data_IF_556999412145
#
_entry.id   IF_556999412145
#
_cell.length_a   1.000
_cell.length_b   1.000
_cell.length_c   1.000
_cell.angle_alpha   90.00
_cell.angle_beta   90.00
_cell.angle_gamma   90.00
#
_symmetry.space_group_name_H-M   'P 1'
#
loop_
_entity.id
_entity.type
_entity.pdbx_description
1 polymer ?
#
# COMPACT_ATOMS: atom_id res chain seq x y z
N UNK A 1 7.62 -12.47 -13.11
CA UNK A 1 6.82 -12.04 -14.28
C UNK A 1 5.59 -11.40 -14.60
N UNK A 2 4.80 -11.25 -13.49
CA UNK A 2 3.41 -9.92 -12.83
C UNK A 2 4.32 -8.94 -13.27
N UNK A 3 5.05 -8.44 -12.42
CA UNK A 3 6.11 -6.73 -12.64
C UNK A 3 6.27 -6.53 -13.96
N UNK A 4 7.02 -7.82 -14.68
CA UNK A 4 7.22 -7.36 -15.98
C UNK A 4 6.39 -7.19 -16.84
N UNK A 5 5.13 -7.55 -16.84
CA UNK A 5 4.16 -7.54 -18.09
C UNK A 5 3.71 -6.04 -17.49
N UNK A 6 2.96 -5.94 -16.28
CA UNK A 6 2.66 -4.87 -15.77
C UNK A 6 3.33 -3.94 -16.15
N UNK A 7 4.73 -3.54 -16.01
CA UNK A 7 5.97 -2.20 -16.65
C UNK A 7 6.06 -2.37 -18.01
N UNK A 8 5.66 -3.66 -18.63
CA UNK A 8 5.28 -3.21 -20.26
C UNK A 8 3.81 -2.63 -20.84
N UNK A 9 2.92 -3.09 -20.57
CA UNK A 9 2.06 -2.68 -20.62
C UNK A 9 1.88 -1.16 -19.71
N UNK A 10 2.35 -0.08 -19.06
CA UNK A 10 2.16 0.85 -18.05
C UNK A 10 3.35 1.73 -19.32
N UNK A 11 4.47 1.29 -20.08
CA UNK A 11 5.26 1.51 -20.78
C UNK A 11 4.61 1.96 -22.23
N UNK A 12 3.74 1.24 -22.74
CA UNK A 12 3.28 1.09 -23.77
C UNK A 12 2.02 1.78 -23.83
N UNK A 13 0.84 2.38 -22.70
CA UNK A 13 0.31 2.56 -22.28
C UNK A 13 0.85 4.57 -22.34
N UNK A 14 2.06 4.85 -21.75
CA UNK A 14 2.66 6.00 -21.56
C UNK A 14 3.07 6.41 -22.85
N UNK A 15 2.92 5.55 -24.23
CA UNK A 15 3.40 5.71 -25.56
C UNK A 15 2.40 6.30 -26.44
N UNK A 16 0.85 5.58 -26.08
CA UNK A 16 -0.24 6.32 -26.82
C UNK A 16 -0.84 7.70 -26.07
N UNK A 17 -0.37 7.80 -24.93
CA UNK A 17 -0.28 9.48 -24.01
C UNK A 17 0.45 10.65 -24.73
N UNK A 18 1.38 10.10 -25.03
CA UNK A 18 2.36 10.62 -25.78
C UNK A 18 2.01 10.87 -27.38
N UNK A 19 1.56 9.86 -28.18
CA UNK A 19 0.97 10.38 -29.44
C UNK A 19 -0.74 11.12 -29.13
N UNK A 20 -1.51 10.88 -28.12
CA UNK A 20 -2.49 11.91 -27.95
C UNK A 20 -1.78 13.45 -27.58
N UNK A 21 -0.70 13.86 -26.59
CA UNK A 21 -0.53 14.42 -26.37
C UNK A 21 -0.05 15.80 -27.57
N UNK A 22 0.60 14.85 -28.28
CA UNK A 22 0.90 15.22 -29.80
C UNK A 22 0.33 15.92 -30.44
N UNK A 23 -1.03 14.99 -30.64
CA UNK A 23 -2.65 15.33 -31.32
C UNK A 23 -2.92 16.61 -30.44
N UNK A 24 -3.07 16.76 -29.41
CA UNK A 24 -3.82 17.12 -28.40
C UNK A 24 -3.00 19.23 -29.06
N UNK A 25 -1.93 18.94 -28.71
CA UNK A 25 -1.22 19.94 -29.01
C UNK A 25 -1.17 20.42 -30.73
N UNK A 26 -1.34 19.46 -31.32
CA UNK A 26 -1.68 19.97 -33.06
C UNK A 26 -2.79 20.79 -33.35
N UNK A 27 -3.55 20.43 -32.50
CA UNK A 27 -5.14 20.62 -32.55
C UNK A 27 -5.95 21.95 -31.92
N UNK A 28 -4.60 22.24 -30.91
CA UNK A 28 -4.98 23.25 -29.97
C UNK A 28 -6.03 22.97 -28.82
N UNK A 29 -6.50 21.66 -28.82
CA UNK A 29 -7.50 21.06 -28.20
C UNK A 29 -7.25 21.00 -26.42
N UNK A 30 -7.60 22.05 -25.73
CA UNK A 30 -7.41 22.18 -24.66
C UNK A 30 -8.38 21.15 -23.56
N UNK A 31 -9.21 20.40 -23.63
CA UNK A 31 -10.21 19.68 -22.98
C UNK A 31 -9.71 18.32 -23.60
N UNK A 32 -9.06 18.09 -24.50
CA UNK A 32 -8.21 16.80 -24.92
C UNK A 32 -6.93 16.63 -23.98
N UNK A 33 -6.22 17.81 -24.20
CA UNK A 33 -5.10 18.03 -23.18
C UNK A 33 -4.92 17.13 -21.82
N UNK A 34 -5.83 18.41 -21.22
CA UNK A 34 -6.16 18.44 -19.69
C UNK A 34 -6.92 17.02 -19.84
N UNK A 35 -7.40 16.19 -20.31
CA UNK A 35 -7.53 15.04 -19.82
C UNK A 35 -6.36 13.75 -20.24
N UNK A 36 -5.56 14.34 -21.56
CA UNK A 36 -4.27 13.66 -21.29
C UNK A 36 -3.71 13.35 -20.24
N UNK A 37 -3.41 14.89 -19.79
CA UNK A 37 -2.36 15.35 -18.46
C UNK A 37 -3.05 14.25 -17.51
N UNK A 38 -4.42 14.41 -16.96
CA UNK A 38 -4.70 13.50 -16.12
C UNK A 38 -4.11 12.15 -16.17
N UNK A 39 -4.17 11.76 -17.31
CA UNK A 39 -3.62 10.23 -17.43
C UNK A 39 -2.25 9.93 -16.93
N UNK A 40 -1.10 10.67 -17.56
CA UNK A 40 0.01 10.70 -16.85
C UNK A 40 0.08 10.88 -15.73
N UNK A 41 -0.99 11.62 -14.46
CA UNK A 41 -0.74 11.53 -12.90
C UNK A 41 -1.04 9.69 -13.25
N UNK A 42 -2.12 9.32 -13.32
CA UNK A 42 -2.11 7.86 -13.26
C UNK A 42 -1.44 7.13 -13.66
N UNK A 43 -0.55 6.91 -14.52
CA UNK A 43 0.52 6.31 -14.96
C UNK A 43 1.71 6.08 -14.22
N UNK A 44 1.82 7.47 -13.79
CA UNK A 44 3.15 7.63 -12.82
C UNK A 44 2.67 7.35 -11.29
N UNK A 45 1.70 7.17 -10.87
CA UNK A 45 1.13 6.73 -9.45
C UNK A 45 1.15 5.27 -9.48
N UNK A 46 0.66 4.22 -10.80
CA UNK A 46 1.25 2.96 -11.15
C UNK A 46 2.76 2.57 -10.71
N UNK A 47 3.00 3.41 -11.32
CA UNK A 47 4.87 3.33 -11.45
C UNK A 47 5.22 3.27 -10.34
N UNK A 48 5.27 3.82 -8.81
CA UNK A 48 5.24 4.54 -7.87
C UNK A 48 4.87 3.03 -6.72
N UNK A 49 3.71 2.69 -7.34
CA UNK A 49 3.18 1.61 -6.23
C UNK A 49 3.35 0.35 -6.19
N UNK A 50 3.53 0.02 -7.78
CA UNK A 50 3.51 -1.29 -8.36
C UNK A 50 4.93 -2.14 -7.95
N UNK A 51 6.09 -1.60 -7.57
CA UNK A 51 7.51 -2.00 -7.48
C UNK A 51 7.23 -2.31 -5.75
N UNK A 52 7.00 -1.64 -4.86
CA UNK A 52 7.28 -1.77 -3.73
C UNK A 52 6.15 -2.79 -3.17
N UNK A 53 4.78 -3.12 -4.17
CA UNK A 53 4.00 -3.93 -4.08
C UNK A 53 4.32 -5.91 -4.49
N UNK A 54 5.06 -5.56 -5.50
CA UNK A 54 5.52 -6.73 -5.93
C UNK A 54 6.77 -6.86 -5.42
N UNK A 55 7.59 -6.44 -4.46
CA UNK A 55 8.68 -7.06 -3.33
C UNK A 55 8.00 -7.22 -2.28
N UNK A 56 6.71 -6.99 -1.84
CA UNK A 56 5.68 -7.22 -0.55
C UNK A 56 5.35 -8.47 -1.04
N UNK A 57 4.65 -8.83 -2.39
CA UNK A 57 4.21 -9.85 -2.61
C UNK A 57 4.79 -10.90 -2.63
N UNK A 58 6.38 -10.58 -3.15
CA UNK A 58 7.49 -11.58 -3.55
C UNK A 58 8.28 -12.49 -2.43
N UNK A 59 8.67 -11.46 -1.71
CA UNK A 59 9.58 -11.24 0.09
C UNK A 59 8.97 -12.08 0.65
N UNK A 60 9.12 -12.95 1.40
CA UNK A 60 8.36 -13.27 2.33
C UNK A 60 8.78 -12.68 3.37
N UNK A 61 9.66 -12.22 4.02
CA UNK A 61 10.92 -11.75 4.63
C UNK A 61 10.31 -10.15 4.98
N UNK A 62 10.45 -9.68 4.14
CA UNK A 62 9.91 -7.89 3.57
C UNK A 62 8.65 -8.14 3.90
N UNK A 63 7.49 -8.93 4.10
CA UNK A 63 6.31 -9.12 4.71
C UNK A 63 6.11 -9.01 5.95
N UNK A 64 7.00 -9.76 6.62
CA UNK A 64 7.17 -10.17 8.19
C UNK A 64 7.65 -9.06 8.95
N UNK A 65 8.64 -8.20 8.03
CA UNK A 65 9.46 -7.34 8.40
C UNK A 65 8.05 -5.75 8.53
N UNK A 66 7.96 -5.96 7.65
CA UNK A 66 6.06 -4.36 7.47
C UNK A 66 5.20 -5.46 8.76
N UNK A 67 4.59 -6.04 8.46
CA UNK A 67 3.57 -7.23 9.81
C UNK A 67 4.22 -6.71 11.17
N UNK A 68 5.87 -6.78 11.37
CA UNK A 68 5.75 -6.58 12.56
C UNK A 68 6.57 -4.85 12.76
N UNK A 69 6.34 -3.89 11.84
CA UNK A 69 6.73 -2.25 12.30
C UNK A 69 5.04 -2.46 12.79
N UNK A 70 3.49 -2.79 11.81
CA UNK A 70 2.42 -2.80 12.54
C UNK A 70 2.38 -2.91 13.84
N UNK A 71 2.45 -2.11 14.76
CA UNK A 71 2.09 -2.15 15.71
C UNK A 71 0.90 -3.31 16.23
N UNK A 72 1.53 -4.82 16.68
CA UNK A 72 0.48 -5.40 17.25
C UNK A 72 -0.53 -4.58 17.95
N UNK A 73 -1.69 -3.69 17.91
CA UNK A 73 -2.74 -3.75 18.45
C UNK A 73 -3.02 -4.90 19.52
N UNK A 74 -2.20 -4.70 21.10
CA UNK A 74 -2.85 -5.09 21.68
C UNK A 74 -4.10 -4.89 22.08
N UNK A 75 -5.06 -5.98 21.54
CA UNK A 75 -6.11 -6.59 22.44
C UNK A 75 -6.05 -5.12 23.78
N UNK A 76 -7.11 -4.28 23.41
CA UNK A 76 -7.09 -3.66 25.18
C UNK A 76 -7.74 -4.81 25.84
N UNK A 77 -6.56 -5.42 27.12
CA UNK A 77 -7.00 -6.37 27.87
C UNK A 77 -8.34 -5.83 28.54
N UNK A 78 -9.09 -6.31 28.24
CA UNK A 78 -10.34 -6.55 28.59
C UNK A 78 -10.46 -6.39 30.47
N UNK A 79 -9.67 -5.59 31.12
CA UNK A 79 -9.34 -5.49 32.72
C UNK A 79 -11.01 -5.44 32.87
N UNK A 80 -11.46 -7.24 33.12
CA UNK A 80 -12.12 -7.83 33.69
C UNK A 80 -12.53 -6.74 35.29
N UNK A 81 -13.22 -6.10 35.65
CA UNK A 81 -13.22 -5.87 36.70
C UNK A 81 -12.96 -6.57 37.71
N UNK A 82 -12.11 -6.95 38.85
CA UNK A 82 -12.25 -8.34 39.45
C UNK A 82 -12.61 -7.28 40.61
N UNK A 83 -14.05 -8.08 41.10
CA UNK A 83 -14.75 -7.72 42.56
C UNK A 83 -13.86 -8.37 43.22
N UNK A 84 -13.49 -7.33 44.01
CA UNK A 84 -12.62 -8.15 45.64
C UNK A 84 -13.71 -8.30 46.24
N UNK A 85 -14.12 -9.70 46.45
CA UNK A 85 -15.05 -10.40 47.45
C UNK A 85 -13.37 -11.26 48.20
N UNK A 86 -13.18 -10.43 49.24
CA UNK A 86 -11.55 -10.80 50.08
C UNK A 86 -12.01 -11.39 50.84
N UNK A 87 -12.56 -13.14 51.09
CA UNK A 87 -11.50 -13.96 51.51
C UNK A 87 -10.77 -15.11 51.35
N UNK A 88 -9.59 -15.00 52.22
CA UNK A 88 -8.58 -15.78 52.32
C UNK A 88 -7.82 -16.65 51.67
N UNK A 89 -6.65 -16.42 51.25
CA UNK A 89 -6.34 -17.64 50.49
C UNK A 89 -4.77 -17.29 49.63
N UNK A 90 -4.27 -17.54 50.30
CA UNK A 90 -2.24 -17.11 49.96
C UNK A 90 -2.29 -17.89 48.11
N UNK A 91 -1.52 -17.56 47.23
CA UNK A 91 0.01 -17.70 47.16
C UNK A 91 0.41 -17.19 46.27
N UNK A 92 1.69 -16.98 46.03
CA UNK A 92 2.72 -16.66 45.20
C UNK A 92 2.47 -15.52 43.71
N UNK A 93 2.59 -14.86 43.57
CA UNK A 93 3.64 -13.35 42.60
C UNK A 93 5.14 -14.40 42.33
N UNK A 94 5.32 -15.36 41.35
CA UNK A 94 6.58 -15.74 40.60
C UNK A 94 6.71 -14.32 39.93
N UNK A 95 7.82 -13.45 39.47
CA UNK A 95 8.78 -12.73 38.80
C UNK A 95 9.98 -13.10 38.57
N UNK A 96 10.32 -13.74 37.67
CA UNK A 96 11.74 -14.04 36.98
C UNK A 96 11.55 -13.74 35.59
#
# INVERSE_FOLDING_TARGET
>A
LMYIITAFTLMMAMTVVDVLFAVAAATANYELFTWVNDRVFWINDFMVIVPPLSLTLLSADLRHAILKMIPKSKSPNFVTPVSRSSRGGQCFVRVV
#
